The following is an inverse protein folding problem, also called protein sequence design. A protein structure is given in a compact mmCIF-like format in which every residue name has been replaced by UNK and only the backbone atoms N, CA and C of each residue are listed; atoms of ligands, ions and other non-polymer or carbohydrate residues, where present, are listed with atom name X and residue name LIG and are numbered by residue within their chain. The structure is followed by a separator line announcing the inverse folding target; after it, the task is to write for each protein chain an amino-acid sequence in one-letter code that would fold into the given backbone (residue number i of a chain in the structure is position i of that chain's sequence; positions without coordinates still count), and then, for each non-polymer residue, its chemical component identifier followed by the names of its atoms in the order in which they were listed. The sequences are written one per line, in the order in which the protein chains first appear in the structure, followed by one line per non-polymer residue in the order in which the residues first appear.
data_IF_925708549824
#
_entry.id   IF_925708549824
#
_cell.length_a   1.000
_cell.length_b   1.000
_cell.length_c   1.000
_cell.angle_alpha   90.00
_cell.angle_beta   90.00
_cell.angle_gamma   90.00
#
_symmetry.space_group_name_H-M   'P 1'
#
loop_
_entity.id
_entity.type
_entity.pdbx_description
1 polymer ?
#
# COMPACT_ATOMS: atom_id res chain seq x y z
N UNK A 1 72.03 -3.58 29.85
CA UNK A 1 72.82 -2.56 29.17
C UNK A 1 72.04 -1.49 28.51
N UNK A 2 71.61 -0.65 28.55
CA UNK A 2 72.01 0.94 28.84
C UNK A 2 71.26 1.98 28.22
N UNK A 3 70.18 2.29 28.45
CA UNK A 3 69.92 3.80 29.64
C UNK A 3 70.27 4.60 28.70
N UNK A 4 69.59 5.67 28.53
CA UNK A 4 70.11 7.53 28.58
C UNK A 4 69.12 8.07 28.21
N UNK A 5 68.00 8.48 28.07
CA UNK A 5 67.84 9.93 28.96
C UNK A 5 68.47 11.47 28.60
N UNK A 6 67.34 12.27 28.13
CA UNK A 6 67.63 13.15 28.56
C UNK A 6 66.80 14.42 27.79
N UNK A 7 65.87 14.91 28.10
CA UNK A 7 65.44 16.28 28.80
C UNK A 7 65.51 17.21 28.12
N UNK A 8 64.79 18.47 27.72
CA UNK A 8 64.35 19.90 28.24
C UNK A 8 64.97 20.46 27.88
N UNK A 9 64.41 21.89 27.08
CA UNK A 9 64.11 23.06 27.36
C UNK A 9 63.49 23.80 26.59
N UNK A 10 62.31 24.94 26.99
CA UNK A 10 61.95 25.88 27.78
C UNK A 10 62.76 27.38 26.72
N UNK A 11 61.47 28.35 26.33
CA UNK A 11 61.68 29.47 26.86
C UNK A 11 60.45 30.19 25.42
N UNK A 12 59.66 30.88 25.72
CA UNK A 12 59.01 32.00 26.31
C UNK A 12 59.44 33.05 25.55
N UNK A 13 58.31 34.09 25.28
CA UNK A 13 58.27 35.58 25.00
C UNK A 13 57.81 35.92 23.69
N UNK A 14 56.76 36.41 23.40
CA UNK A 14 55.78 37.45 24.20
C UNK A 14 55.78 38.82 23.51
N UNK A 15 54.44 39.15 23.29
CA UNK A 15 54.02 40.52 22.38
C UNK A 15 53.24 40.57 20.98
N UNK A 16 52.01 40.48 20.64
CA UNK A 16 51.14 41.71 21.20
C UNK A 16 50.69 42.74 20.50
N UNK A 17 49.61 42.90 20.57
CA UNK A 17 48.43 43.89 19.85
C UNK A 17 48.47 43.51 18.46
N UNK A 18 47.22 43.45 18.65
CA UNK A 18 45.85 44.47 17.91
C UNK A 18 44.63 43.95 17.25
N UNK A 19 43.47 44.09 17.88
CA UNK A 19 42.15 44.27 17.18
C UNK A 19 42.01 45.55 16.19
N UNK A 20 41.31 45.12 15.06
CA UNK A 20 40.52 46.03 14.84
C UNK A 20 39.03 46.06 14.59
N UNK A 21 38.16 46.55 15.00
CA UNK A 21 36.59 46.88 14.49
C UNK A 21 35.93 46.41 14.45
N UNK A 22 35.03 46.03 14.82
CA UNK A 22 33.19 45.53 14.64
C UNK A 22 32.94 46.67 13.50
N UNK A 23 32.28 45.90 12.30
CA UNK A 23 31.54 46.29 11.67
C UNK A 23 30.08 45.58 12.06
N UNK A 24 29.50 46.33 12.18
CA UNK A 24 28.07 45.86 12.86
C UNK A 24 27.09 45.93 11.39
N UNK A 25 26.94 45.20 10.66
CA UNK A 25 25.93 44.77 9.44
C UNK A 25 24.56 44.47 10.11
N UNK A 26 23.98 45.42 9.51
CA UNK A 26 22.25 46.07 10.21
C UNK A 26 21.67 44.15 9.46
N UNK A 27 21.10 43.26 10.60
CA UNK A 27 20.10 42.56 10.65
C UNK A 27 18.88 42.83 9.67
N UNK A 28 18.25 42.75 8.85
CA UNK A 28 16.80 42.96 8.26
C UNK A 28 16.00 42.15 8.53
N UNK A 29 15.01 42.81 9.55
CA UNK A 29 13.83 41.73 10.04
C UNK A 29 13.14 41.43 9.39
N UNK A 30 12.96 39.75 9.71
CA UNK A 30 12.02 39.43 8.58
C UNK A 30 10.28 40.02 8.96
N UNK A 31 9.42 39.63 8.08
CA UNK A 31 8.15 40.20 8.04
C UNK A 31 7.33 39.33 9.28
N UNK A 32 6.88 39.89 9.70
CA UNK A 32 5.65 39.14 10.80
C UNK A 32 4.63 38.87 10.51
N UNK A 33 4.44 37.57 11.25
CA UNK A 33 2.89 36.96 10.64
C UNK A 33 1.76 37.26 9.93
N UNK A 34 1.38 38.17 10.47
CA UNK A 34 0.37 39.75 10.32
C UNK A 34 0.68 40.09 9.30
N UNK A 35 1.40 39.93 8.14
CA UNK A 35 1.36 40.31 6.58
C UNK A 35 0.83 38.81 6.16
N UNK A 36 1.50 37.81 6.37
CA UNK A 36 1.06 36.36 5.65
C UNK A 36 -0.36 36.33 5.58
N UNK A 37 -1.56 36.63 6.69
CA UNK A 37 -2.71 36.37 6.64
C UNK A 37 -3.31 36.64 5.51
N UNK A 38 -2.56 38.54 5.30
CA UNK A 38 -3.87 39.12 4.55
C UNK A 38 -3.38 39.20 2.95
N UNK A 39 -2.09 38.26 2.42
CA UNK A 39 -1.87 37.95 1.03
C UNK A 39 -3.18 36.68 1.06
N UNK A 40 -3.41 35.54 1.52
CA UNK A 40 -4.10 34.67 1.95
C UNK A 40 -5.14 34.85 1.52
N UNK A 41 -5.77 35.95 1.83
CA UNK A 41 -7.09 36.19 2.27
C UNK A 41 -7.22 36.86 0.73
N UNK A 42 -6.80 37.39 -0.04
CA UNK A 42 -6.75 38.19 -1.25
C UNK A 42 -6.84 37.10 -2.10
N UNK A 43 -6.49 36.00 -2.21
CA UNK A 43 -5.95 34.80 -3.35
C UNK A 43 -7.13 34.07 -3.22
N UNK A 44 -8.22 34.02 -2.27
CA UNK A 44 -9.36 33.42 -2.29
C UNK A 44 -10.63 33.86 -2.21
N UNK A 45 -10.12 35.22 -3.07
CA UNK A 45 -11.62 36.02 -3.84
C UNK A 45 -11.90 36.03 -5.21
N UNK A 46 -11.20 34.87 -5.82
CA UNK A 46 -11.10 35.16 -7.42
C UNK A 46 -11.62 33.94 -7.93
N UNK A 47 -12.14 32.79 -7.44
CA UNK A 47 -12.94 31.81 -8.30
C UNK A 47 -14.46 30.97 -7.65
N UNK A 48 -15.31 32.00 -8.06
CA UNK A 48 -16.80 31.49 -7.57
C UNK A 48 -17.45 32.48 -8.62
N UNK A 49 -17.18 32.34 -9.71
CA UNK A 49 -18.52 32.82 -11.16
C UNK A 49 -19.60 31.62 -11.63
N UNK A 50 -20.70 31.42 -10.38
CA UNK A 50 -21.52 30.74 -10.38
C UNK A 50 -22.38 31.36 -11.35
N UNK A 51 -22.90 30.41 -12.67
CA UNK A 51 -23.62 30.66 -13.83
C UNK A 51 -24.99 30.51 -12.86
N UNK A 52 -25.66 31.41 -12.11
CA UNK A 52 -27.12 31.64 -11.83
C UNK A 52 -27.94 31.54 -12.71
N UNK A 53 -28.72 30.35 -13.05
CA UNK A 53 -29.60 30.74 -13.95
C UNK A 53 -31.30 31.30 -13.29
N UNK A 54 -31.99 31.92 -13.84
CA UNK A 54 -32.61 32.87 -13.54
C UNK A 54 -34.10 32.19 -13.01
N UNK A 55 -34.06 32.63 -11.68
CA UNK A 55 -35.41 31.80 -10.59
C UNK A 55 -36.50 32.84 -11.13
N UNK A 56 -37.11 32.53 -11.86
CA UNK A 56 -38.54 33.23 -12.48
C UNK A 56 -39.58 33.22 -11.14
N UNK A 57 -39.49 34.14 -10.07
CA UNK A 57 -40.29 34.10 -9.56
C UNK A 57 -41.65 34.44 -9.37
N UNK A 58 -42.82 33.94 -9.47
CA UNK A 58 -44.00 33.84 -9.99
C UNK A 58 -44.97 34.27 -8.33
N UNK A 59 -45.36 35.77 -8.52
CA UNK A 59 -45.36 36.13 -6.78
C UNK A 59 -47.35 35.96 -6.69
N UNK A 60 -48.13 35.25 -7.78
CA UNK A 60 -49.64 34.83 -7.76
C UNK A 60 -49.51 33.28 -7.20
N UNK A 61 -48.67 32.44 -6.74
CA UNK A 61 -48.61 31.34 -6.62
C UNK A 61 -49.60 30.69 -5.36
N UNK A 62 -49.56 31.99 -4.38
CA UNK A 62 -50.06 31.50 -3.10
C UNK A 62 -51.52 31.51 -2.57
N UNK A 63 -52.30 32.49 -3.01
CA UNK A 63 -53.77 32.29 -3.05
C UNK A 63 -54.33 31.14 -4.42
N UNK A 64 -53.82 30.53 -5.24
CA UNK A 64 -54.63 29.93 -6.23
C UNK A 64 -54.50 28.72 -5.64
N UNK A 65 -53.71 27.87 -4.80
CA UNK A 65 -54.02 26.90 -3.93
C UNK A 65 -55.04 26.98 -2.74
N UNK A 66 -55.25 28.04 -2.22
CA UNK A 66 -56.18 28.20 -0.90
C UNK A 66 -57.70 27.91 -1.88
N UNK A 67 -57.61 28.47 -2.77
CA UNK A 67 -59.05 28.90 -3.75
C UNK A 67 -58.89 27.57 -4.24
N UNK A 68 -58.24 26.53 -4.72
CA UNK A 68 -58.75 25.30 -5.45
C UNK A 68 -58.83 23.67 -4.24
N UNK A 69 -58.10 24.15 -3.26
CA UNK A 69 -58.51 23.72 -2.01
C UNK A 69 -60.32 23.88 -1.40
N UNK A 70 -60.55 25.26 -1.10
CA UNK A 70 -61.83 24.78 -1.09
C UNK A 70 -62.94 24.95 -2.09
N UNK A 71 -62.73 24.38 -3.13
CA UNK A 71 -63.47 24.61 -4.35
C UNK A 71 -63.76 22.52 -4.33
N UNK A 72 -62.35 21.72 -4.04
CA UNK A 72 -62.50 20.51 -3.86
C UNK A 72 -63.70 20.03 -2.75
N UNK A 73 -63.62 21.04 -1.56
CA UNK A 73 -64.11 20.53 -0.16
C UNK A 73 -65.93 21.13 -0.46
N UNK A 74 -65.96 22.14 -1.52
CA UNK A 74 -67.79 22.19 -1.45
C UNK A 74 -68.07 21.04 -2.72
N UNK A 75 -67.22 20.32 -3.53
CA UNK A 75 -67.50 19.46 -4.33
C UNK A 75 -67.99 18.33 -3.67
N UNK A 76 -67.19 17.91 -2.70
CA UNK A 76 -67.05 16.93 -1.60
C UNK A 76 -68.95 16.58 -1.04
N UNK A 77 -69.51 17.99 -0.56
CA UNK A 77 -70.70 17.87 -0.03
C UNK A 77 -72.19 17.92 -1.27
N UNK A 78 -71.76 17.67 -2.19
CA UNK A 78 -72.85 17.58 -3.08
C UNK A 78 -72.81 16.29 -3.53
N UNK A 79 -72.08 15.58 -3.72
CA UNK A 79 -71.78 14.03 -3.82
C UNK A 79 -72.32 13.25 -3.03
N UNK A 80 -72.81 13.51 -1.75
CA UNK A 80 -72.94 12.81 -0.39
C UNK A 80 -74.83 12.73 -0.02
N UNK A 81 -75.14 13.46 -1.13
CA UNK A 81 -76.98 13.87 -1.16
C UNK A 81 -77.39 13.42 -2.36
N UNK A 82 -77.14 12.53 -3.24
CA UNK A 82 -77.28 11.72 -4.24
C UNK A 82 -77.34 10.48 -4.14
N UNK A 83 -77.04 9.91 -2.92
CA UNK A 83 -76.57 8.26 -2.88
C UNK A 83 -78.01 7.74 -2.03
N UNK A 84 -78.72 8.69 -2.09
CA UNK A 84 -79.84 7.58 -1.08
C UNK A 84 -81.09 7.67 -1.82
N UNK A 85 -81.32 6.74 -2.47
CA UNK A 85 -82.39 6.19 -3.74
C UNK A 85 -82.16 5.38 -4.87
N UNK A 86 -81.20 3.99 -4.35
CA UNK A 86 -81.78 2.97 -4.89
C UNK A 86 -81.08 1.78 -5.42
N UNK A 87 -81.67 0.86 -3.86
CA UNK A 87 -81.05 -0.18 -3.76
C UNK A 87 -81.00 -1.41 -4.66
N UNK A 88 -80.44 -0.87 -6.10
CA UNK A 88 -80.07 -2.08 -7.08
C UNK A 88 -78.87 -2.61 -6.47
N UNK A 89 -78.32 -3.56 -6.42
CA UNK A 89 -77.17 -4.30 -6.38
C UNK A 89 -76.12 -3.95 -7.71
N UNK A 90 -75.49 -3.63 -7.71
CA UNK A 90 -74.57 -3.34 -8.98
C UNK A 90 -74.18 -5.29 -9.48
N UNK A 91 -74.42 -5.65 -10.42
CA UNK A 91 -73.70 -6.98 -10.92
C UNK A 91 -72.22 -6.98 -10.15
N UNK A 92 -72.01 -8.05 -9.74
CA UNK A 92 -70.70 -8.39 -9.09
C UNK A 92 -69.56 -8.15 -10.20
N UNK A 93 -68.51 -6.55 -10.12
CA UNK A 93 -67.54 -6.86 -11.23
C UNK A 93 -66.81 -7.75 -11.06
N UNK A 94 -66.55 -8.07 -12.03
CA UNK A 94 -65.78 -9.63 -12.30
C UNK A 94 -64.57 -8.89 -12.02
N UNK A 95 -64.18 -9.60 -10.90
CA UNK A 95 -62.72 -8.88 -10.60
C UNK A 95 -61.74 -9.76 -11.41
N UNK A 96 -61.62 -9.03 -12.20
CA UNK A 96 -60.38 -9.05 -13.69
C UNK A 96 -59.33 -9.54 -12.74
N UNK A 97 -59.04 -10.70 -12.63
CA UNK A 97 -58.03 -11.36 -12.13
C UNK A 97 -56.46 -10.64 -13.08
N UNK A 98 -55.60 -9.89 -12.60
CA UNK A 98 -54.70 -9.66 -13.30
C UNK A 98 -53.67 -10.79 -13.63
N UNK A 99 -54.18 -11.17 -14.83
CA UNK A 99 -53.53 -12.26 -15.50
C UNK A 99 -51.50 -11.95 -14.82
N UNK A 100 -51.20 -13.19 -14.36
CA UNK A 100 -49.62 -13.59 -13.79
C UNK A 100 -48.67 -12.96 -15.43
N UNK A 101 -48.39 -12.23 -15.57
CA UNK A 101 -47.82 -12.31 -16.58
C UNK A 101 -45.92 -12.53 -16.65
N UNK A 102 -45.95 -13.19 -15.27
CA UNK A 102 -44.47 -13.53 -14.93
C UNK A 102 -43.92 -14.63 -15.81
N UNK A 103 -43.01 -14.61 -16.38
CA UNK A 103 -42.45 -15.81 -17.50
C UNK A 103 -42.43 -16.23 -15.99
N UNK A 104 -42.09 -17.66 -16.69
CA UNK A 104 -41.50 -19.31 -15.98
C UNK A 104 -39.88 -18.97 -15.78
N UNK A 105 -39.94 -19.19 -14.52
CA UNK A 105 -38.13 -18.67 -14.67
C UNK A 105 -37.65 -20.52 -14.64
N UNK A 106 -36.68 -20.53 -15.56
CA UNK A 106 -36.11 -22.02 -15.88
C UNK A 106 -34.81 -22.12 -14.86
N UNK A 107 -35.13 -23.47 -14.41
CA UNK A 107 -33.51 -23.46 -13.25
C UNK A 107 -32.50 -23.85 -14.60
N UNK A 108 -31.72 -22.95 -13.71
CA UNK A 108 -30.10 -22.86 -14.17
C UNK A 108 -29.64 -24.09 -14.91
N UNK A 109 -29.08 -23.78 -15.88
CA UNK A 109 -28.24 -24.86 -16.35
C UNK A 109 -26.86 -25.50 -15.53
N UNK A 110 -26.37 -26.40 -15.63
CA UNK A 110 -25.29 -26.95 -14.76
C UNK A 110 -23.59 -25.65 -15.33
N UNK A 111 -23.33 -24.94 -14.80
CA UNK A 111 -21.95 -24.67 -15.13
C UNK A 111 -21.04 -25.20 -16.13
N UNK A 112 -20.14 -24.20 -16.93
CA UNK A 112 -19.41 -25.54 -17.81
C UNK A 112 -18.13 -25.63 -17.21
N UNK A 113 -17.15 -26.84 -17.48
CA UNK A 113 -16.22 -26.94 -16.39
C UNK A 113 -15.19 -25.89 -16.36
N UNK A 114 -15.11 -25.18 -16.56
CA UNK A 114 -14.04 -23.97 -16.78
C UNK A 114 -14.75 -22.95 -15.91
N UNK A 115 -16.19 -22.48 -15.43
CA UNK A 115 -16.54 -21.91 -14.84
C UNK A 115 -16.73 -22.65 -13.55
N UNK A 116 -16.88 -24.21 -13.34
CA UNK A 116 -17.51 -24.29 -12.21
C UNK A 116 -15.33 -24.57 -11.32
N UNK A 117 -14.67 -24.73 -11.93
CA UNK A 117 -13.30 -24.58 -11.33
C UNK A 117 -12.79 -23.44 -10.69
N UNK A 118 -13.99 -22.37 -11.57
CA UNK A 118 -13.82 -20.85 -10.59
C UNK A 118 -14.11 -20.89 -9.05
N UNK A 119 -15.50 -21.31 -9.70
CA UNK A 119 -16.50 -21.28 -8.31
C UNK A 119 -15.57 -22.46 -7.31
N UNK A 120 -15.44 -23.63 -7.32
CA UNK A 120 -14.66 -24.12 -6.61
C UNK A 120 -13.25 -24.10 -5.85
N UNK A 121 -12.56 -22.55 -6.93
CA UNK A 121 -11.38 -21.92 -6.40
C UNK A 121 -11.57 -20.94 -5.33
N UNK A 122 -13.01 -20.62 -5.71
CA UNK A 122 -13.12 -19.40 -4.51
C UNK A 122 -13.55 -20.30 -3.34
N UNK A 123 -14.71 -21.20 -3.55
CA UNK A 123 -15.05 -21.85 -2.37
C UNK A 123 -14.21 -22.28 -1.11
N UNK A 124 -13.23 -23.26 -2.25
CA UNK A 124 -12.09 -24.07 -1.51
C UNK A 124 -10.97 -22.43 -0.87
N UNK A 125 -10.87 -21.23 -1.32
CA UNK A 125 -9.77 -20.82 -1.03
C UNK A 125 -11.08 -19.18 0.42
N UNK A 126 -11.80 -18.85 0.18
CA UNK A 126 -12.47 -17.73 0.88
C UNK A 126 -12.09 -17.59 2.05
N UNK A 127 -12.03 -18.42 2.95
CA UNK A 127 -11.93 -19.33 4.18
C UNK A 127 -11.04 -18.97 4.59
N UNK A 128 -9.81 -18.90 3.95
CA UNK A 128 -8.61 -18.30 4.29
C UNK A 128 -8.15 -17.02 4.13
N UNK A 129 -9.43 -16.28 3.84
CA UNK A 129 -8.92 -14.60 3.69
C UNK A 129 -9.67 -14.60 4.42
N UNK A 130 -9.41 -12.97 5.30
CA UNK A 130 -9.39 -12.56 6.38
C UNK A 130 -10.00 -10.83 5.97
N UNK A 131 -10.77 -10.24 6.72
CA UNK A 131 -11.01 -8.75 6.71
C UNK A 131 -10.30 -8.15 7.59
N UNK A 132 -8.74 -7.66 7.77
CA UNK A 132 -8.19 -6.44 8.47
C UNK A 132 -8.39 -5.20 8.48
N UNK A 133 -8.89 -4.91 9.92
CA UNK A 133 -8.78 -3.52 10.30
C UNK A 133 -8.11 -2.77 11.03
N UNK A 134 -7.05 -1.63 10.81
CA UNK A 134 -6.21 -1.03 11.54
C UNK A 134 -6.86 -0.39 13.11
N UNK A 135 -6.64 -0.27 14.08
CA UNK A 135 -7.27 0.11 15.36
C UNK A 135 -6.87 1.35 15.54
N UNK A 136 -5.85 1.94 15.15
CA UNK A 136 -5.83 3.17 15.28
C UNK A 136 -6.33 4.25 14.55
N UNK A 137 -7.53 3.53 13.44
CA UNK A 137 -8.37 4.61 12.63
C UNK A 137 -9.52 4.14 13.52
N UNK A 138 -9.79 3.23 14.83
CA UNK A 138 -11.09 3.35 15.49
C UNK A 138 -11.66 4.23 15.98
N UNK A 139 -12.90 4.83 15.61
CA UNK A 139 -13.65 5.61 16.40
C UNK A 139 -13.65 7.29 15.02
N UNK A 140 -13.08 7.24 14.28
CA UNK A 140 -12.94 7.82 13.60
C UNK A 140 -14.68 8.11 12.69
N UNK A 141 -15.42 8.50 12.36
CA UNK A 141 -16.77 9.04 11.94
C UNK A 141 -16.31 8.40 10.46
N UNK A 142 -16.41 7.30 9.86
CA UNK A 142 -16.87 7.39 8.72
C UNK A 142 -18.10 8.35 8.04
N UNK A 143 -17.83 9.29 7.49
CA UNK A 143 -18.74 10.30 6.88
C UNK A 143 -19.66 9.43 6.01
N UNK A 144 -21.15 9.30 6.30
CA UNK A 144 -22.28 8.50 6.27
C UNK A 144 -22.29 8.29 4.49
N UNK A 145 -21.63 9.51 3.98
CA UNK A 145 -21.66 10.02 2.78
C UNK A 145 -20.34 9.80 1.84
N UNK A 146 -19.71 9.26 1.90
CA UNK A 146 -17.95 8.96 1.35
C UNK A 146 -18.48 7.71 1.39
N UNK A 147 -19.17 6.54 -0.48
CA UNK A 147 -18.77 5.41 -0.57
C UNK A 147 -17.46 5.44 -0.86
N UNK A 148 -16.19 5.84 -0.46
CA UNK A 148 -14.88 5.28 0.07
C UNK A 148 -14.59 4.20 1.15
N UNK A 149 -13.94 2.98 0.56
CA UNK A 149 -13.16 1.64 1.72
C UNK A 149 -12.45 2.88 3.21
N UNK A 150 -12.84 2.92 3.98
CA UNK A 150 -11.97 3.32 5.35
C UNK A 150 -10.43 3.37 4.89
N UNK A 151 -9.61 4.52 4.88
CA UNK A 151 -8.33 4.05 5.15
C UNK A 151 -8.14 3.28 6.58
N UNK A 152 -6.92 2.18 6.24
CA UNK A 152 -6.67 1.22 7.09
C UNK A 152 -7.77 -0.04 7.38
N UNK A 153 -8.56 -0.17 5.85
CA UNK A 153 -9.09 -1.51 5.48
C UNK A 153 -8.43 -1.97 4.65
N UNK A 154 -8.40 -3.70 4.86
CA UNK A 154 -7.87 -4.18 4.02
C UNK A 154 -7.91 -5.77 4.17
N UNK A 155 -7.45 -6.52 3.32
CA UNK A 155 -7.45 -7.98 3.39
C UNK A 155 -6.41 -8.59 4.20
N UNK A 156 -6.53 -9.78 4.46
CA UNK A 156 -5.48 -10.46 5.23
C UNK A 156 -5.21 -12.34 4.46
N UNK A 157 -4.04 -13.16 4.86
CA UNK A 157 -4.54 -14.79 4.61
C UNK A 157 -3.89 -15.41 5.76
N UNK A 158 -4.72 -16.07 6.25
CA UNK A 158 -4.23 -17.40 7.42
C UNK A 158 -3.09 -17.97 6.77
N UNK A 159 -1.95 -17.79 7.38
CA UNK A 159 -0.87 -18.67 7.19
C UNK A 159 -0.67 -20.10 7.65
N UNK A 160 -1.27 -20.42 9.10
CA UNK A 160 -0.86 -21.32 9.77
C UNK A 160 -2.03 -21.54 10.53
N UNK A 161 -2.37 -22.78 11.19
CA UNK A 161 -3.28 -22.95 12.95
C UNK A 161 -2.97 -22.29 13.75
N UNK A 162 -2.03 -22.24 13.65
CA UNK A 162 -1.11 -20.83 14.98
C UNK A 162 -2.20 -19.84 15.26
N UNK A 163 -3.06 -18.90 14.03
CA UNK A 163 -3.66 -17.89 13.91
C UNK A 163 -1.96 -16.98 13.63
N UNK A 164 -1.54 -17.17 12.48
CA UNK A 164 -0.48 -16.31 11.86
C UNK A 164 -1.31 -15.67 10.78
N UNK A 165 -2.14 -14.61 10.50
CA UNK A 165 -2.23 -13.69 9.24
C UNK A 165 -1.61 -12.86 8.59
N UNK A 166 -0.89 -13.16 7.21
CA UNK A 166 -0.16 -12.33 6.73
C UNK A 166 -0.82 -11.38 6.06
N UNK A 167 -0.77 -9.73 6.13
CA UNK A 167 -1.10 -8.98 5.37
C UNK A 167 -0.09 -7.81 4.91
N UNK A 168 -0.74 -6.61 4.21
CA UNK A 168 0.24 -5.70 3.95
C UNK A 168 0.77 -4.72 5.13
N UNK A 169 1.83 -4.00 5.13
CA UNK A 169 2.46 -3.43 6.26
C UNK A 169 1.51 -2.05 5.66
N UNK A 170 1.16 -1.51 5.14
CA UNK A 170 0.27 -0.35 4.35
C UNK A 170 -0.82 -0.15 5.09
N UNK A 171 -1.72 -1.25 5.23
CA UNK A 171 -3.16 -1.58 5.94
C UNK A 171 -2.92 -1.34 6.91
N UNK A 172 -1.75 -1.15 7.82
CA UNK A 172 -1.36 -1.00 9.30
C UNK A 172 -0.55 -0.02 9.34
N UNK A 173 -0.86 1.04 8.48
CA UNK A 173 0.29 1.63 8.58
C UNK A 173 0.12 2.94 9.39
N UNK A 174 -1.33 3.52 10.55
CA UNK A 174 -1.41 4.09 11.06
C UNK A 174 -0.75 3.82 12.80
N UNK A 175 -1.16 2.20 12.69
CA UNK A 175 -0.88 1.20 13.70
C UNK A 175 1.13 1.32 13.97
N UNK A 176 1.18 1.18 12.60
CA UNK A 176 2.82 0.80 12.61
C UNK A 176 3.56 2.82 13.14
N UNK A 177 2.61 3.50 12.78
CA UNK A 177 3.46 4.98 12.82
C UNK A 177 3.20 5.39 14.47
N UNK A 178 1.98 4.60 15.32
CA UNK A 178 2.01 5.28 16.53
C UNK A 178 2.77 4.42 17.47
N UNK A 179 3.19 3.27 16.87
CA UNK A 179 3.98 2.40 18.04
C UNK A 179 5.83 2.42 16.97
N UNK A 180 6.16 3.57 16.11
CA UNK A 180 7.11 3.57 15.34
C UNK A 180 8.06 2.62 15.67
N UNK A 181 7.12 1.26 14.73
CA UNK A 181 7.63 0.13 14.21
C UNK A 181 9.12 0.15 13.29
N UNK A 182 9.22 1.30 12.39
CA UNK A 182 10.42 1.63 11.85
C UNK A 182 11.60 1.74 12.93
N UNK A 183 11.63 2.08 13.79
CA UNK A 183 12.37 2.31 14.89
C UNK A 183 12.87 1.59 15.86
N UNK A 184 11.96 0.88 16.86
CA UNK A 184 11.40 -0.12 17.33
C UNK A 184 10.49 -1.53 17.28
N UNK A 185 11.15 -2.05 15.80
CA UNK A 185 10.24 -3.48 15.41
C UNK A 185 9.68 -4.55 16.79
N UNK A 186 10.85 -4.37 17.97
CA UNK A 186 10.62 -5.31 18.90
C UNK A 186 9.79 -4.87 19.76
N UNK A 187 10.27 -3.51 20.58
CA UNK A 187 9.14 -2.96 21.31
C UNK A 187 7.38 -2.92 21.14
N UNK A 188 8.06 -2.93 19.53
CA UNK A 188 6.08 -3.63 19.03
C UNK A 188 5.40 -4.35 19.04
N UNK A 189 6.15 -5.16 18.90
CA UNK A 189 5.73 -6.97 18.85
C UNK A 189 4.80 -7.17 19.94
N UNK A 190 3.48 -7.75 20.18
CA UNK A 190 2.53 -8.63 20.41
C UNK A 190 1.70 -7.01 21.23
N UNK A 191 1.74 -5.91 20.57
CA UNK A 191 1.23 -5.20 20.53
C UNK A 191 -0.52 -4.99 20.14
N UNK A 192 -1.93 -4.74 20.43
CA UNK A 192 -2.71 -4.80 19.59
C UNK A 192 -2.60 -3.71 18.44
N UNK A 193 -2.47 -4.26 17.06
CA UNK A 193 -2.52 -3.14 16.19
C UNK A 193 -3.78 -3.42 14.82
N UNK A 194 -4.55 -4.63 15.26
CA UNK A 194 -5.72 -4.88 13.94
C UNK A 194 -6.83 -5.20 14.77
N UNK A 195 -8.30 -5.31 14.57
CA UNK A 195 -9.00 -6.39 14.18
C UNK A 195 -8.87 -7.05 12.95
N UNK A 196 -8.91 -8.28 13.05
CA UNK A 196 -9.98 -9.66 12.46
C UNK A 196 -10.43 -9.96 12.39
N UNK A 197 -11.79 -10.20 11.36
CA UNK A 197 -12.77 -10.68 10.92
C UNK A 197 -12.37 -11.80 10.07
N UNK A 198 -13.05 -13.17 10.48
CA UNK A 198 -12.92 -14.86 10.02
C UNK A 198 -14.91 -14.85 9.40
N UNK A 199 -14.16 -15.30 8.57
CA UNK A 199 -15.82 -16.36 7.81
C UNK A 199 -15.42 -17.92 7.90
N UNK A 200 -16.31 -17.88 8.78
CA UNK A 200 -16.21 -19.30 9.14
C UNK A 200 -17.50 -20.18 8.26
N UNK A 201 -17.32 -21.31 8.17
CA UNK A 201 -18.50 -22.20 7.08
C UNK A 201 -19.71 -22.26 7.42
N UNK A 202 -19.96 -21.50 8.31
CA UNK A 202 -21.73 -21.71 8.79
C UNK A 202 -21.77 -19.81 7.87
N UNK A 203 -21.16 -19.35 7.80
CA UNK A 203 -21.40 -18.09 6.94
C UNK A 203 -21.05 -16.94 8.33
N UNK A 204 -21.01 -17.08 9.50
CA UNK A 204 -21.23 -16.47 10.69
C UNK A 204 -18.58 -15.54 10.16
N UNK A 205 -19.33 -14.45 11.20
CA UNK A 205 -18.18 -13.28 11.07
C UNK A 205 -18.19 -13.20 12.23
N UNK A 206 -16.51 -13.73 12.54
CA UNK A 206 -16.58 -13.25 13.90
C UNK A 206 -15.02 -12.63 14.18
N UNK A 207 -14.82 -11.49 15.05
CA UNK A 207 -13.45 -10.56 14.70
C UNK A 207 -12.97 -11.03 16.16
N UNK A 208 -12.14 -10.80 15.86
CA UNK A 208 -10.49 -10.96 17.01
C UNK A 208 -9.75 -10.20 16.84
N UNK A 209 -9.12 -9.21 18.08
CA UNK A 209 -8.06 -8.69 18.50
C UNK A 209 -6.41 -9.16 17.96
N UNK A 210 -5.79 -8.71 16.86
CA UNK A 210 -5.22 -9.08 16.53
C UNK A 210 -3.56 -8.03 16.91
N UNK A 211 -2.28 -9.15 16.90
CA UNK A 211 -1.54 -8.00 18.11
C UNK A 211 -0.54 -8.44 16.49
N UNK A 212 0.60 -7.48 16.85
CA UNK A 212 1.53 -7.77 15.83
C UNK A 212 2.77 -8.61 15.93
N UNK A 213 3.45 -9.33 14.86
CA UNK A 213 3.97 -10.15 15.11
C UNK A 213 4.95 -9.87 14.49
N UNK A 214 5.06 -9.23 13.60
CA UNK A 214 6.75 -8.93 12.64
C UNK A 214 5.91 -8.33 11.61
N UNK A 215 6.91 -7.28 11.09
CA UNK A 215 7.09 -6.35 9.99
C UNK A 215 7.51 -6.04 9.24
N UNK A 216 8.05 -5.95 7.90
CA UNK A 216 8.79 -5.77 6.82
C UNK A 216 8.23 -4.27 6.02
N UNK A 217 8.56 -3.41 6.23
CA UNK A 217 8.29 -2.03 5.51
C UNK A 217 8.72 -2.03 4.54
N UNK A 218 9.27 -2.56 3.52
CA UNK A 218 10.11 -2.72 2.33
C UNK A 218 10.00 -3.50 1.34
N UNK A 219 9.71 -4.66 2.27
CA UNK A 219 8.42 -5.76 1.29
C UNK A 219 7.09 -5.33 1.15
N UNK A 220 6.75 -4.55 2.21
CA UNK A 220 5.41 -4.21 2.82
C UNK A 220 4.25 -5.57 3.09
N UNK A 221 4.80 -6.32 3.65
CA UNK A 221 4.59 -7.00 4.22
C UNK A 221 4.39 -6.98 5.99
N UNK A 222 3.25 -7.45 6.46
CA UNK A 222 3.11 -7.50 7.92
C UNK A 222 2.00 -9.18 8.69
N UNK A 223 3.06 -9.47 9.60
CA UNK A 223 2.63 -10.76 10.64
C UNK A 223 1.54 -10.25 11.76
N UNK A 224 -0.06 -10.89 11.91
CA UNK A 224 -0.39 -10.51 12.92
C UNK A 224 -0.67 -11.89 13.72
N UNK A 225 -0.92 -11.81 14.79
CA UNK A 225 -1.69 -12.92 15.72
C UNK A 225 -2.90 -12.66 16.07
N UNK A 226 -3.82 -14.11 15.99
CA UNK A 226 -5.14 -13.63 16.55
C UNK A 226 -5.28 -14.89 17.60
N UNK A 227 -6.05 -14.64 17.90
CA UNK A 227 -6.20 -15.67 19.19
C UNK A 227 -7.71 -16.15 18.73
N UNK A 228 -8.07 -16.87 17.66
CA UNK A 228 -9.21 -17.75 16.96
C UNK A 228 -8.94 -19.14 17.25
N UNK A 229 -10.67 -20.12 17.62
CA UNK A 229 -10.61 -21.31 17.54
C UNK A 229 -9.93 -21.77 16.21
N UNK A 230 -8.81 -23.51 16.45
CA UNK A 230 -8.56 -23.98 15.46
C UNK A 230 -9.05 -24.15 14.18
N UNK A 231 -10.48 -24.07 14.19
CA UNK A 231 -11.99 -24.22 13.27
C UNK A 231 -11.92 -23.52 12.71
N UNK A 232 -11.77 -22.13 12.91
CA UNK A 232 -12.22 -20.94 12.01
C UNK A 232 -10.45 -20.65 11.41
N UNK A 233 -9.94 -21.50 11.41
CA UNK A 233 -7.95 -21.13 11.10
C UNK A 233 -7.88 -21.89 10.01
N UNK A 234 -7.97 -21.58 8.98
CA UNK A 234 -8.40 -22.35 7.42
C UNK A 234 -6.45 -21.72 6.80
N UNK A 235 -5.34 -22.38 6.70
CA UNK A 235 -4.19 -21.94 5.99
C UNK A 235 -4.37 -21.57 4.69
N UNK A 236 -4.49 -20.75 4.16
CA UNK A 236 -3.81 -20.84 2.48
C UNK A 236 -2.69 -21.87 1.80
N UNK A 237 -3.48 -22.62 0.99
CA UNK A 237 -2.48 -23.28 0.27
C UNK A 237 -1.39 -22.21 -0.75
N UNK A 238 0.15 -22.57 -0.83
CA UNK A 238 0.72 -21.56 -1.56
C UNK A 238 0.82 -22.62 -2.91
N UNK A 239 1.57 -21.87 -3.95
CA UNK A 239 2.53 -22.44 -4.89
C UNK A 239 3.55 -21.52 -4.96
N UNK A 240 4.70 -21.75 -5.54
CA UNK A 240 5.74 -21.44 -5.85
C UNK A 240 5.34 -20.00 -6.82
N UNK A 241 5.58 -19.05 -7.40
CA UNK A 241 5.31 -17.97 -8.28
C UNK A 241 6.18 -18.16 -9.13
N UNK A 242 7.52 -18.67 -9.05
CA UNK A 242 8.54 -18.80 -10.04
C UNK A 242 8.23 -19.51 -11.30
N UNK A 243 7.71 -20.48 -11.40
CA UNK A 243 6.49 -21.08 -12.23
C UNK A 243 5.58 -20.17 -13.27
N UNK A 244 5.11 -18.89 -12.79
CA UNK A 244 4.02 -18.69 -13.56
C UNK A 244 4.59 -18.04 -14.68
N UNK A 245 3.53 -18.00 -15.62
CA UNK A 245 3.28 -16.93 -16.87
C UNK A 245 2.72 -16.05 -17.23
N UNK A 246 2.99 -15.17 -17.94
CA UNK A 246 1.95 -14.15 -18.64
C UNK A 246 1.22 -14.61 -19.20
N UNK A 247 -0.13 -14.00 -19.24
CA UNK A 247 -1.16 -14.67 -19.94
C UNK A 247 -1.88 -16.10 -18.20
N UNK A 248 -1.38 -16.25 -17.75
CA UNK A 248 -2.21 -17.53 -16.81
C UNK A 248 -3.20 -16.42 -16.28
N UNK A 249 -4.63 -17.44 -16.07
CA UNK A 249 -5.60 -16.66 -15.49
C UNK A 249 -5.19 -16.48 -14.21
N UNK A 250 -5.68 -15.76 -13.28
CA UNK A 250 -5.53 -15.52 -11.73
C UNK A 250 -6.96 -14.77 -11.32
N UNK A 251 -6.86 -14.89 -10.15
CA UNK A 251 -8.18 -15.17 -9.45
C UNK A 251 -7.87 -14.36 -8.20
N UNK A 252 -8.05 -12.58 -7.45
CA UNK A 252 -8.01 -12.05 -6.35
C UNK A 252 -9.17 -12.17 -5.05
N UNK A 253 -9.06 -12.56 -4.06
CA UNK A 253 -10.04 -12.76 -3.25
C UNK A 253 -9.86 -11.15 -2.12
N UNK A 254 -10.93 -11.09 -1.64
CA UNK A 254 -10.88 -9.51 -1.09
C UNK A 254 -12.14 -9.40 -0.40
N UNK A 255 -11.93 -8.83 1.40
CA UNK A 255 -12.83 -8.66 2.09
C UNK A 255 -12.86 -7.03 2.69
N UNK A 256 -13.30 -5.93 1.38
CA UNK A 256 -12.85 -4.32 1.35
C UNK A 256 -13.49 -3.67 2.51
N UNK A 257 -14.67 -4.24 3.24
CA UNK A 257 -15.93 -3.77 4.32
C UNK A 257 -16.03 -4.61 4.94
N UNK A 258 -15.66 -5.60 5.46
CA UNK A 258 -15.58 -6.83 6.35
C UNK A 258 -16.97 -7.31 6.58
N UNK A 259 -17.70 -6.10 6.16
CA UNK A 259 -19.55 -5.76 6.27
C UNK A 259 -19.86 -6.71 4.80
N UNK A 260 -19.59 -6.78 4.22
CA UNK A 260 -19.83 -7.87 2.81
C UNK A 260 -19.33 -8.79 2.82
N UNK A 261 -19.52 -9.92 1.78
CA UNK A 261 -19.17 -11.53 1.89
C UNK A 261 -17.70 -11.02 1.35
N UNK A 262 -17.01 -12.06 1.26
CA UNK A 262 -15.75 -11.92 0.34
C UNK A 262 -16.20 -11.90 -0.94
N UNK A 263 -15.12 -10.54 -2.13
CA UNK A 263 -15.42 -10.34 -3.23
C UNK A 263 -14.15 -10.75 -4.05
N UNK A 264 -14.83 -11.47 -5.32
CA UNK A 264 -13.96 -12.10 -6.08
C UNK A 264 -13.50 -11.50 -7.24
N UNK A 265 -12.23 -11.26 -7.88
CA UNK A 265 -12.07 -10.50 -9.17
C UNK A 265 -11.35 -11.49 -9.78
N UNK A 266 -11.40 -11.18 -11.01
CA UNK A 266 -10.78 -12.36 -12.07
C UNK A 266 -9.77 -11.47 -12.83
N UNK A 267 -8.90 -11.78 -13.89
CA UNK A 267 -7.52 -11.65 -14.68
C UNK A 267 -6.93 -12.31 -15.44
N UNK A 268 -5.85 -11.72 -15.68
CA UNK A 268 -4.61 -12.57 -15.73
C UNK A 268 -2.98 -12.10 -15.75
N UNK A 269 -2.27 -12.76 -15.39
CA UNK A 269 -0.79 -12.45 -15.43
C UNK A 269 -0.30 -10.80 -16.79
N UNK A 270 -0.37 -10.37 -16.18
CA UNK A 270 0.23 -9.31 -17.27
C UNK A 270 1.39 -8.98 -17.74
N UNK A 271 2.34 -8.89 -16.47
CA UNK A 271 3.85 -8.77 -16.51
C UNK A 271 4.45 -9.62 -15.31
N UNK A 272 5.45 -9.95 -15.59
CA UNK A 272 6.40 -10.51 -14.20
C UNK A 272 7.84 -9.44 -14.39
N UNK A 273 8.57 -9.72 -13.13
CA UNK A 273 9.59 -9.59 -12.23
C UNK A 273 9.31 -7.31 -12.83
N UNK A 274 8.38 -7.10 -12.11
CA UNK A 274 8.08 -5.52 -12.16
C UNK A 274 8.55 -5.11 -10.65
N UNK A 275 9.08 -3.88 -10.97
CA UNK A 275 9.68 -3.50 -9.81
C UNK A 275 8.16 -2.79 -9.36
N UNK A 276 7.55 -2.75 -7.74
CA UNK A 276 6.50 -2.50 -7.41
C UNK A 276 6.96 -0.92 -6.58
N UNK A 277 6.37 -0.09 -6.83
CA UNK A 277 6.39 0.70 -5.75
C UNK A 277 4.89 0.63 -5.25
N UNK A 278 5.70 0.55 -3.82
CA UNK A 278 5.02 0.42 -2.42
C UNK A 278 4.06 1.73 -1.91
N UNK A 279 2.59 1.64 -1.19
CA UNK A 279 2.36 2.81 -0.46
C UNK A 279 3.49 3.28 0.40
N UNK A 280 4.29 2.12 1.09
CA UNK A 280 5.43 2.80 2.10
C UNK A 280 6.62 3.11 1.35
N UNK A 281 6.64 3.48 0.11
CA UNK A 281 7.70 4.58 -0.96
C UNK A 281 8.70 3.58 -1.33
N UNK A 282 8.70 2.17 -0.78
CA UNK A 282 9.71 1.21 -1.15
C UNK A 282 9.60 1.06 -2.23
N UNK A 283 10.73 0.47 -3.08
CA UNK A 283 10.28 -0.48 -4.75
C UNK A 283 10.53 -1.67 -4.05
N UNK A 284 9.66 -2.92 -4.32
CA UNK A 284 9.70 -4.26 -4.05
C UNK A 284 9.61 -4.82 -5.30
N UNK A 285 11.03 -5.28 -5.76
CA UNK A 285 11.24 -6.09 -7.15
C UNK A 285 10.97 -7.21 -7.26
N UNK A 286 10.51 -7.97 -8.36
CA UNK A 286 10.21 -9.27 -8.54
C UNK A 286 8.62 -9.03 -8.70
N UNK A 287 7.76 -7.77 -8.47
CA UNK A 287 6.34 -8.53 -8.55
C UNK A 287 5.78 -8.94 -10.02
N UNK A 288 4.36 -9.38 -9.77
CA UNK A 288 3.49 -10.07 -10.43
C UNK A 288 2.85 -8.50 -10.72
N UNK A 289 2.87 -8.37 -12.24
CA UNK A 289 1.83 -7.29 -12.36
C UNK A 289 0.36 -8.45 -13.36
N UNK A 290 -0.88 -7.76 -12.55
CA UNK A 290 -2.36 -8.41 -13.44
C UNK A 290 -3.14 -7.44 -13.74
N UNK A 291 -3.92 -7.61 -14.54
CA UNK A 291 -5.43 -6.62 -15.01
C UNK A 291 -6.30 -7.21 -13.82
N UNK A 292 -6.72 -8.32 -12.53
CA UNK A 292 -7.20 -8.54 -12.13
C UNK A 292 -7.55 -7.19 -11.11
N UNK A 293 -8.64 -6.76 -11.14
CA UNK A 293 -9.11 -5.62 -10.42
C UNK A 293 -8.43 -5.69 -8.76
N UNK A 294 -7.84 -5.03 -8.50
CA UNK A 294 -7.23 -4.98 -7.44
C UNK A 294 -7.68 -3.37 -7.08
N UNK A 295 -8.47 -3.43 -5.76
CA UNK A 295 -9.38 -2.30 -5.71
C UNK A 295 -8.95 -2.26 -4.07
N UNK A 296 -8.53 -0.84 -3.05
CA UNK A 296 -8.98 -0.41 -1.97
C UNK A 296 -9.89 -1.61 -1.05
N UNK A 297 -8.89 -2.26 0.03
CA UNK A 297 -9.55 -3.38 0.51
C UNK A 297 -9.13 -5.36 0.12
N UNK A 298 -8.70 -5.08 -1.30
CA UNK A 298 -8.18 -6.43 -1.66
C UNK A 298 -6.37 -6.31 -1.09
N UNK A 299 -6.06 -5.04 -0.89
CA UNK A 299 -5.03 -5.31 -0.27
C UNK A 299 -4.26 -6.01 1.17
N UNK A 300 -3.55 -6.70 0.93
CA UNK A 300 -3.22 -7.91 1.96
C UNK A 300 -3.88 -9.24 1.66
N UNK A 301 -4.75 -9.45 0.90
CA UNK A 301 -5.78 -10.44 0.05
C UNK A 301 -4.74 -11.74 -0.76
N UNK A 302 -4.86 -12.73 -1.10
CA UNK A 302 -4.34 -13.56 -2.15
C UNK A 302 -4.71 -13.00 -3.16
N UNK A 303 -3.39 -12.95 -4.02
CA UNK A 303 -3.52 -13.56 -5.90
C UNK A 303 -3.21 -14.89 -6.27
N UNK A 304 -4.39 -15.60 -6.98
CA UNK A 304 -4.62 -17.36 -6.39
C UNK A 304 -4.36 -17.52 -8.26
N UNK A 305 -3.99 -18.65 -8.06
CA UNK A 305 -4.11 -19.97 -9.62
C UNK A 305 -5.69 -20.21 -9.48
N UNK A 306 -6.05 -20.33 -11.06
CA UNK A 306 -7.43 -21.05 -11.39
C UNK A 306 -7.60 -22.26 -10.69
N UNK A 307 -6.66 -22.63 -10.06
CA UNK A 307 -6.54 -24.09 -8.74
C UNK A 307 -6.75 -23.27 -7.12
N UNK A 308 -7.36 -22.22 -6.95
CA UNK A 308 -7.12 -21.99 -6.09
C UNK A 308 -6.28 -21.83 -4.57
N UNK A 309 -4.88 -21.72 -5.46
CA UNK A 309 -3.53 -21.94 -5.24
C UNK A 309 -2.93 -19.99 -4.33
N UNK A 310 -2.38 -19.85 -3.48
CA UNK A 310 -1.64 -18.47 -3.89
C UNK A 310 -0.30 -18.20 -4.02
N UNK A 311 -0.36 -17.47 -5.47
CA UNK A 311 1.05 -17.35 -5.54
C UNK A 311 1.46 -15.78 -5.49
N UNK A 312 0.57 -15.00 -4.57
CA UNK A 312 1.05 -13.81 -4.44
C UNK A 312 0.10 -13.04 -3.62
N UNK A 313 0.44 -11.76 -2.69
CA UNK A 313 -0.43 -10.92 -1.75
C UNK A 313 -0.37 -9.52 -2.69
N UNK A 314 -1.64 -9.12 -2.73
CA UNK A 314 -1.93 -8.08 -3.71
C UNK A 314 -1.67 -6.83 -2.68
N UNK A 315 -0.64 -6.05 -2.98
CA UNK A 315 -0.44 -4.60 -2.58
C UNK A 315 -0.76 -3.47 -3.15
N UNK A 316 -0.48 -3.13 -4.38
CA UNK A 316 -0.52 -1.85 -5.05
C UNK A 316 -1.36 -1.58 -6.24
N UNK A 317 -1.99 -0.72 -6.94
CA UNK A 317 -2.09 -0.36 -7.87
C UNK A 317 -1.39 0.58 -8.63
N UNK A 318 -1.42 0.77 -9.66
CA UNK A 318 -0.92 2.07 -10.32
C UNK A 318 -2.29 2.85 -10.80
N UNK A 319 -2.54 4.47 -10.01
CA UNK A 319 -3.89 4.80 -10.35
C UNK A 319 -3.64 6.02 -10.39
N UNK A 320 -4.07 6.95 -11.23
CA UNK A 320 -4.53 8.55 -10.75
C UNK A 320 -5.84 9.25 -10.32
N UNK A 321 -6.69 7.86 -9.65
CA UNK A 321 -7.78 8.11 -9.57
C UNK A 321 -8.47 7.21 -8.28
N UNK A 322 -7.10 6.28 -7.56
CA UNK A 322 -7.46 5.92 -6.22
C UNK A 322 -8.20 4.76 -6.82
N UNK A 323 -8.88 4.34 -8.09
CA UNK A 323 -9.58 3.15 -8.54
C UNK A 323 -8.31 2.21 -9.73
N UNK A 324 -8.75 0.89 -9.49
CA UNK A 324 -7.94 0.15 -10.56
C UNK A 324 -8.31 0.30 -11.87
N UNK A 325 -7.19 0.83 -12.72
CA UNK A 325 -7.09 1.22 -14.56
C UNK A 325 -6.83 0.06 -14.97
N UNK A 326 -6.82 -1.26 -14.43
CA UNK A 326 -6.38 -2.44 -15.21
C UNK A 326 -4.67 -2.91 -14.77
N UNK A 327 -4.35 -2.15 -14.22
CA UNK A 327 -3.33 -2.43 -13.36
C UNK A 327 -2.64 -2.74 -11.80
N UNK A 328 -2.43 -3.35 -11.44
CA UNK A 328 -2.58 -4.00 -9.99
C UNK A 328 -1.23 -5.18 -10.00
N UNK A 329 -1.05 -4.90 -8.76
CA UNK A 329 0.29 -5.80 -8.35
C UNK A 329 0.70 -6.70 -7.35
N UNK A 330 1.48 -7.63 -6.88
CA UNK A 330 1.26 -8.36 -6.12
C UNK A 330 2.57 -9.02 -5.79
N UNK A 331 2.80 -9.32 -4.25
CA UNK A 331 4.15 -9.72 -3.45
C UNK A 331 3.94 -11.24 -4.25
N UNK A 332 5.36 -11.57 -4.77
CA UNK A 332 5.43 -13.23 -5.10
C UNK A 332 5.19 -13.86 -4.08
N UNK A 333 4.54 -15.60 -3.93
CA UNK A 333 4.65 -15.89 -3.04
C UNK A 333 6.08 -16.79 -2.46
N UNK A 334 6.79 -16.86 -3.24
CA UNK A 334 8.34 -17.59 -3.20
C UNK A 334 9.08 -16.08 -1.95
N UNK A 335 9.08 -14.74 -2.33
CA UNK A 335 8.95 -13.65 -1.54
C UNK A 335 8.72 -13.32 0.04
N UNK A 336 7.27 -13.77 -0.51
CA UNK A 336 6.25 -14.37 1.07
C UNK A 336 6.36 -15.40 1.93
N UNK A 337 7.44 -16.30 1.36
CA UNK A 337 7.88 -17.97 1.65
C UNK A 337 9.17 -17.75 2.66
N UNK A 338 9.63 -16.65 1.75
CA UNK A 338 10.68 -16.59 2.77
C UNK A 338 10.79 -15.46 3.54
N UNK A 339 10.42 -14.63 3.71
CA UNK A 339 9.92 -13.41 4.66
C UNK A 339 9.32 -13.78 5.67
N UNK A 340 7.87 -14.33 5.45
CA UNK A 340 6.68 -14.71 6.73
C UNK A 340 7.55 -15.65 7.91
N UNK A 341 8.18 -16.40 7.54
CA UNK A 341 8.85 -17.48 8.95
C UNK A 341 9.58 -16.37 9.72
N UNK A 342 10.54 -15.39 8.96
CA UNK A 342 11.78 -14.70 9.80
C UNK A 342 11.02 -13.50 10.56
N UNK A 343 9.89 -13.44 10.00
CA UNK A 343 8.63 -11.90 10.99
C UNK A 343 8.13 -12.76 12.16
N UNK A 344 7.51 -14.53 11.92
CA UNK A 344 7.39 -14.88 12.84
C UNK A 344 8.47 -15.43 13.83
N UNK A 345 9.49 -15.79 13.55
CA UNK A 345 10.16 -15.84 14.69
C UNK A 345 11.13 -14.64 15.57
N UNK A 346 11.68 -13.70 14.35
CA UNK A 346 12.46 -12.93 14.97
C UNK A 346 11.41 -11.15 15.52
N UNK A 347 10.50 -11.45 14.72
CA UNK A 347 9.88 -10.21 14.43
C UNK A 347 10.38 -8.61 13.31
N UNK A 348 11.41 -9.33 12.50
CA UNK A 348 12.43 -8.76 11.89
C UNK A 348 12.75 -9.48 10.37
N UNK A 349 12.37 -9.33 9.28
CA UNK A 349 13.17 -9.68 8.40
C UNK A 349 14.56 -9.61 8.08
N UNK A 350 15.32 -10.37 7.86
CA UNK A 350 16.81 -10.32 7.65
C UNK A 350 17.38 -10.40 6.24
N UNK A 351 18.04 -9.52 5.54
CA UNK A 351 17.74 -9.51 4.19
C UNK A 351 19.60 -9.72 3.79
N UNK A 352 20.02 -10.54 2.85
CA UNK A 352 21.53 -9.78 2.34
C UNK A 352 21.33 -8.61 2.13
N UNK A 353 23.01 -7.73 2.73
CA UNK A 353 22.84 -6.30 1.94
C UNK A 353 24.39 -5.91 1.80
N UNK A 354 24.31 -4.58 1.59
CA UNK A 354 25.59 -3.56 1.16
C UNK A 354 25.65 -3.30 2.32
N UNK A 355 25.11 -2.77 3.33
CA UNK A 355 25.49 -1.79 4.36
C UNK A 355 25.47 -0.08 3.61
N UNK A 356 24.83 -0.21 1.98
CA UNK A 356 24.71 1.05 1.34
C UNK A 356 23.01 1.50 1.15
N UNK A 357 22.93 2.24 1.08
CA UNK A 357 21.89 3.02 0.28
C UNK A 357 22.01 3.40 -1.18
N UNK A 358 21.03 2.73 -2.26
CA UNK A 358 20.84 2.55 -3.64
C UNK A 358 19.97 3.83 -3.78
N UNK A 359 20.96 4.77 -4.92
CA UNK A 359 20.04 5.86 -5.74
C UNK A 359 19.18 5.39 -6.74
N UNK A 360 17.65 6.09 -6.28
CA UNK A 360 16.71 5.53 -7.48
C UNK A 360 17.43 6.11 -8.96
N UNK A 361 16.61 5.26 -9.85
CA UNK A 361 17.55 5.04 -11.45
C UNK A 361 17.11 6.74 -11.91
N UNK A 362 16.36 7.67 -11.41
CA UNK A 362 16.17 9.41 -11.86
C UNK A 362 16.79 10.01 -11.43
N UNK A 363 17.17 9.82 -9.79
CA UNK A 363 18.82 10.17 -9.18
C UNK A 363 20.27 10.43 -9.92
N UNK A 364 20.45 8.40 -10.23
CA UNK A 364 21.30 8.10 -11.10
C UNK A 364 21.82 9.22 -12.24
N UNK A 365 20.36 8.96 -13.24
CA UNK A 365 20.30 9.65 -14.48
C UNK A 365 20.62 11.02 -14.54
N UNK A 366 20.35 11.73 -13.20
CA UNK A 366 20.40 13.10 -13.33
C UNK A 366 21.92 12.99 -12.72
N UNK A 367 22.97 12.63 -12.09
CA UNK A 367 24.45 12.52 -12.19
C UNK A 367 25.24 11.83 -13.17
N UNK A 368 24.77 11.49 -14.55
CA UNK A 368 24.87 11.46 -15.63
C UNK A 368 25.36 9.35 -15.36
N UNK A 369 24.85 8.29 -14.44
CA UNK A 369 24.88 7.25 -14.66
C UNK A 369 23.46 7.07 -15.20
N UNK A 370 24.35 6.20 -16.53
CA UNK A 370 22.69 5.41 -18.05
C UNK A 370 22.62 4.30 -17.25
N UNK A 371 23.34 3.45 -16.78
CA UNK A 371 23.16 1.87 -16.65
C UNK A 371 24.16 1.63 -14.89
N UNK A 372 23.45 0.64 -14.48
CA UNK A 372 23.91 0.49 -13.13
C UNK A 372 23.24 0.71 -11.86
N UNK A 373 23.33 0.32 -11.09
CA UNK A 373 22.60 0.62 -9.57
C UNK A 373 24.04 1.79 -8.32
N UNK A 374 23.86 3.39 -9.13
CA UNK A 374 24.65 3.86 -7.76
C UNK A 374 24.31 4.03 -6.87
N UNK A 375 25.61 4.31 -5.86
CA UNK A 375 25.75 4.02 -4.20
C UNK A 375 25.54 5.32 -3.84
N UNK A 376 24.23 5.75 -3.28
CA UNK A 376 24.35 7.11 -3.00
C UNK A 376 24.76 7.33 -1.47
N UNK A 377 24.58 6.17 -0.13
CA UNK A 377 25.52 6.38 0.89
C UNK A 377 26.17 5.06 1.12
N UNK A 378 26.97 4.76 1.92
CA UNK A 378 27.66 3.70 2.15
C UNK A 378 28.00 4.12 3.99
N UNK A 379 27.26 2.83 4.47
CA UNK A 379 26.91 3.15 6.35
C UNK A 379 28.80 2.48 6.63
N UNK A 380 29.08 3.48 7.64
CA UNK A 380 30.44 3.70 7.92
C UNK A 380 30.65 1.68 8.50
N UNK A 381 31.15 1.36 8.51
CA UNK A 381 31.70 -0.21 8.80
C UNK A 381 31.27 -1.14 8.28
N UNK A 382 30.01 -0.76 7.29
CA UNK A 382 28.69 -1.92 5.99
C UNK A 382 30.11 -2.38 5.66
N UNK A 383 29.32 -3.57 4.84
CA UNK A 383 29.88 -4.27 3.78
C UNK A 383 30.50 -3.61 2.64
N UNK A 384 29.74 -2.73 2.12
CA UNK A 384 30.26 -2.05 1.04
C UNK A 384 31.44 -1.04 1.54
N UNK A 385 32.00 -0.27 2.83
CA UNK A 385 32.61 0.18 3.53
C UNK A 385 34.10 -0.49 3.08
N UNK A 386 33.59 -1.82 3.92
CA UNK A 386 34.56 -2.98 4.21
C UNK A 386 35.23 -3.45 2.89
N UNK A 387 34.36 -3.55 1.93
CA UNK A 387 34.97 -3.79 0.60
C UNK A 387 35.52 -3.07 -0.55
N UNK A 388 35.66 -1.05 0.43
CA UNK A 388 36.25 -0.19 -0.34
C UNK A 388 35.44 0.73 -1.15
N UNK A 389 34.22 0.41 -1.37
CA UNK A 389 33.05 0.78 -2.11
C UNK A 389 33.05 2.51 -1.48
N UNK A 390 32.47 3.33 -2.65
CA UNK A 390 32.88 4.87 -2.47
C UNK A 390 31.00 5.18 -2.71
N UNK A 391 30.67 6.30 -2.05
CA UNK A 391 29.44 6.85 -1.66
C UNK A 391 29.75 7.74 -3.18
N UNK A 392 28.20 8.27 -3.11
CA UNK A 392 28.13 9.88 -3.77
C UNK A 392 28.55 10.66 -3.13
N UNK A 393 29.50 11.75 -3.15
CA UNK A 393 30.26 12.57 -2.56
C UNK A 393 29.92 14.06 -2.98
N UNK A 394 30.02 15.20 -2.40
CA UNK A 394 29.59 16.12 -2.99
C UNK A 394 31.50 16.87 -2.80
N UNK A 395 31.62 17.92 -3.63
CA UNK A 395 33.10 17.83 -3.44
C UNK A 395 32.99 19.85 -4.26
N UNK A 396 33.95 20.04 -4.80
CA UNK A 396 34.40 21.64 -4.68
C UNK A 396 33.81 21.61 -6.35
N UNK A 397 33.64 20.57 -7.06
CA UNK A 397 33.52 20.62 -8.77
C UNK A 397 32.30 20.54 -8.80
N UNK A 398 31.35 20.23 -7.65
CA UNK A 398 29.76 19.43 -7.90
C UNK A 398 29.72 18.00 -6.73
N UNK A 399 28.81 17.56 -7.40
CA UNK A 399 28.39 16.02 -6.89
C UNK A 399 29.27 15.28 -7.78
N UNK A 400 29.74 14.13 -7.01
CA UNK A 400 30.66 13.07 -7.57
C UNK A 400 29.80 12.22 -7.77
N UNK A 401 29.24 10.96 -8.19
CA UNK A 401 28.71 9.98 -8.31
C UNK A 401 29.51 8.86 -7.46
N UNK A 402 28.69 8.21 -6.62
CA UNK A 402 29.45 6.96 -5.97
C UNK A 402 29.60 6.02 -7.68
N UNK A 403 30.20 5.21 -6.23
CA UNK A 403 30.25 3.80 -7.24
C UNK A 403 29.10 3.21 -8.14
N UNK A 404 29.09 2.47 -8.87
CA UNK A 404 27.88 2.11 -9.90
C UNK A 404 27.88 0.33 -9.93
N UNK A 405 27.43 -0.43 -9.60
CA UNK A 405 27.47 -1.59 -9.49
C UNK A 405 26.74 -1.82 -10.90
N UNK A 406 27.57 -2.50 -11.59
CA UNK A 406 27.03 -2.90 -13.21
C UNK A 406 26.41 -4.69 -13.22
N UNK A 407 26.97 -5.45 -11.90
CA UNK A 407 27.09 -7.26 -12.06
C UNK A 407 27.02 -7.21 -10.96
N UNK A 408 26.50 -8.66 -10.81
CA UNK A 408 26.27 -9.22 -9.07
C UNK A 408 27.10 -10.60 -10.00
N UNK A 409 27.98 -11.37 -9.42
CA UNK A 409 28.13 -12.57 -9.87
C UNK A 409 27.61 -13.19 -11.11
N UNK A 410 28.48 -11.69 -12.36
CA UNK A 410 28.16 -11.71 -13.83
C UNK A 410 26.75 -11.72 -14.04
N UNK A 411 26.04 -11.48 -13.57
CA UNK A 411 24.55 -11.51 -13.43
C UNK A 411 24.37 -9.86 -13.98
N UNK A 412 24.28 -8.93 -15.00
CA UNK A 412 23.86 -7.50 -15.33
C UNK A 412 22.69 -7.15 -13.99
N UNK A 413 23.18 -5.67 -13.90
CA UNK A 413 22.25 -5.13 -12.96
C UNK A 413 22.01 -4.04 -13.21
N UNK A 414 21.02 -3.38 -14.15
CA UNK A 414 20.77 -3.00 -15.03
C UNK A 414 20.45 -1.11 -14.31
N UNK A 415 19.82 -1.88 -13.09
CA UNK A 415 19.49 -0.45 -12.52
C UNK A 415 19.23 -0.75 -11.40
N UNK A 416 18.68 -0.09 -10.01
CA UNK A 416 18.45 -0.42 -8.77
C UNK A 416 18.16 -1.10 -8.35
N UNK A 417 16.47 -1.70 -8.76
CA UNK A 417 15.65 -2.99 -8.57
C UNK A 417 16.29 -4.18 -8.95
N UNK A 418 17.31 -4.63 -10.38
CA UNK A 418 18.03 -5.08 -10.58
C UNK A 418 18.93 -5.56 -9.43
N UNK A 419 19.85 -4.94 -9.02
CA UNK A 419 20.41 -5.16 -7.32
C UNK A 419 20.34 -5.72 -6.52
N UNK A 420 18.85 -5.06 -5.96
CA UNK A 420 18.15 -5.29 -5.01
C UNK A 420 17.75 -6.87 -5.02
N UNK A 421 16.79 -7.18 -6.66
CA UNK A 421 16.59 -8.64 -6.39
C UNK A 421 17.47 -9.49 -6.93
N UNK A 422 18.80 -8.88 -7.18
CA UNK A 422 20.11 -9.94 -7.11
C UNK A 422 20.60 -10.54 -5.76
N UNK A 423 20.78 -9.36 -4.83
CA UNK A 423 20.65 -9.74 -3.59
C UNK A 423 20.13 -10.22 -2.19
N UNK A 424 18.46 -9.86 -2.80
CA UNK A 424 17.42 -10.80 -2.27
C UNK A 424 18.09 -12.46 -2.54
N UNK A 425 18.76 -13.20 -3.32
CA UNK A 425 18.57 -14.39 -3.50
C UNK A 425 19.84 -14.94 -2.88
N UNK A 426 20.26 -13.62 -2.24
CA UNK A 426 21.95 -14.52 -1.08
C UNK A 426 21.30 -14.43 0.32
N UNK A 427 22.25 -15.01 1.17
CA UNK A 427 22.26 -14.93 1.84
C UNK A 427 22.99 -14.16 2.93
N UNK A 428 22.59 -13.29 4.34
CA UNK A 428 23.71 -12.58 5.05
C UNK A 428 24.80 -13.55 5.75
N UNK A 429 26.18 -12.91 5.32
CA UNK A 429 27.65 -13.80 5.26
C UNK A 429 28.37 -14.43 4.09
N UNK A 430 27.33 -14.55 3.04
CA UNK A 430 27.99 -14.54 1.09
C UNK A 430 28.74 -13.96 0.61
N UNK A 431 29.30 -13.94 0.06
CA UNK A 431 30.62 -13.07 -0.16
C UNK A 431 30.36 -13.08 -1.63
N UNK A 432 29.43 -11.86 -2.18
CA UNK A 432 29.94 -12.27 -4.09
C UNK A 432 30.22 -11.21 -4.84
N UNK A 433 30.70 -11.14 -6.25
CA UNK A 433 31.80 -10.44 -6.57
C UNK A 433 31.19 -9.02 -7.54
N UNK A 434 31.13 -8.24 -6.79
CA UNK A 434 30.65 -6.77 -7.68
C UNK A 434 31.66 -6.19 -8.81
N UNK A 435 30.53 -6.11 -10.01
CA UNK A 435 31.88 -5.69 -11.50
C UNK A 435 30.95 -4.26 -10.99
N UNK A 436 32.40 -3.10 -10.48
CA UNK A 436 31.75 -1.97 -10.57
C UNK A 436 32.17 -0.41 -11.54
N UNK A 437 31.47 0.10 -11.81
CA UNK A 437 32.05 1.39 -12.51
C UNK A 437 32.44 2.72 -11.33
N UNK A 438 33.69 3.10 -11.38
CA UNK A 438 34.09 4.07 -10.40
C UNK A 438 34.53 5.09 -11.33
N UNK A 439 34.06 6.73 -11.10
CA UNK A 439 34.35 7.71 -11.62
C UNK A 439 36.12 8.02 -10.89
N UNK A 440 36.95 8.29 -11.83
CA UNK A 440 38.09 8.53 -11.87
C UNK A 440 38.42 10.19 -11.45
N UNK A 441 39.75 10.51 -10.84
CA UNK A 441 39.63 11.87 -10.29
C UNK A 441 39.85 12.94 -11.76
N UNK A 442 40.19 12.06 -12.84
CA UNK A 442 39.74 13.00 -14.47
C UNK A 442 38.47 12.69 -15.11
N UNK A 443 37.61 12.12 -14.86
CA UNK A 443 36.05 11.75 -15.55
C UNK A 443 36.33 10.72 -16.41
N UNK A 444 37.12 10.15 -16.27
CA UNK A 444 37.51 8.80 -16.66
C UNK A 444 36.71 7.72 -15.68
N UNK A 445 35.81 6.84 -16.28
CA UNK A 445 34.92 5.65 -16.13
C UNK A 445 36.07 4.40 -15.70
N UNK A 446 36.99 3.81 -14.73
CA UNK A 446 37.36 2.20 -14.39
C UNK A 446 36.24 1.64 -14.11
N UNK A 447 36.48 0.40 -14.64
CA UNK A 447 35.65 -0.58 -14.49
C UNK A 447 36.50 -2.11 -13.15
N UNK A 448 35.83 -2.34 -12.17
CA UNK A 448 36.71 -2.84 -11.01
C UNK A 448 35.59 -4.05 -10.47
N UNK A 449 36.35 -5.02 -10.08
CA UNK A 449 35.52 -6.55 -9.53
C UNK A 449 36.50 -6.21 -7.98
N UNK A 450 35.10 -6.39 -7.56
CA UNK A 450 35.14 -6.29 -5.90
C UNK A 450 34.18 -7.34 -5.56
N UNK A 451 35.02 -8.26 -4.61
CA UNK A 451 34.27 -9.12 -3.67
C UNK A 451 33.88 -8.22 -2.27
N UNK A 452 32.51 -8.20 -1.96
CA UNK A 452 31.49 -8.28 -1.36
C UNK A 452 30.86 -9.21 -0.26
N UNK A 453 31.65 -9.50 1.12
CA UNK A 453 30.37 -10.30 2.07
C UNK A 453 29.94 -9.54 2.45
N UNK A 454 28.09 -9.77 2.58
CA UNK A 454 27.02 -9.11 2.40
C UNK A 454 26.92 -9.28 4.01
N UNK A 455 26.45 -8.58 4.20
CA UNK A 455 25.71 -8.11 5.97
C UNK A 455 24.22 -8.30 5.95
N UNK A 456 23.68 -8.94 7.03
CA UNK A 456 22.20 -8.43 7.54
C UNK A 456 21.78 -7.11 7.69
N UNK A 457 21.06 -6.95 7.11
CA UNK A 457 19.89 -5.37 7.03
C UNK A 457 18.79 -5.92 7.53
#
# INVERSE_FOLDING_TARGET
MGAASCRAATADRGNGLAAPAQQRTRAAAAPTQRRRRAAAAAAAGAKRGELEAPVVRDPAGADTRRAALRRLAASGAALLAAAAATTAAPPAAAATALADVTPPLAPAPPLPAREQAIVDAFEGATYSVVNVFDVALQGRPASALDAEVPEGNGSGVIWDQEGNVVTNYHVLASSMAKLNVDKDAAGARGKRVAVVTVLSADGERRSFDASLVGADRARDLAVLKVSAPRELLRPAALAESGGVRVGQQVLSIGNPFGAFDHTLTMGIVSALNRDIRSQTGSIIPGGIQTDCAINPGNSGGPLLTSSGRVIGINTAIFTNTGSSAGVGFAIPSDTVAAIVPQLIAGGVARRAGLGAQIASDLVAQKLGVRAGAMLQTVAPGGAAAAAGLLPTRRGLGGIAPGDTVLAVDGTPTPNAAALLGALERRKPGETVQLRVARAGEGGDKGELTVGVTLQAE
#
